data_IF_600354293134
#
_entry.id   IF_600354293134
#
_cell.length_a   1.000
_cell.length_b   1.000
_cell.length_c   1.000
_cell.angle_alpha   90.00
_cell.angle_beta   90.00
_cell.angle_gamma   90.00
#
_symmetry.space_group_name_H-M   'P 1'
#
loop_
_entity.id
_entity.type
_entity.pdbx_description
1 polymer ?
#
# COMPACT_ATOMS: atom_id res chain seq x y z
N UNK A 1 68.78 -30.35 -36.89
CA UNK A 1 69.43 -28.80 -36.20
C UNK A 1 69.06 -27.88 -35.71
N UNK A 2 70.16 -27.35 -34.83
CA UNK A 2 69.56 -26.38 -33.46
C UNK A 2 69.31 -25.13 -34.14
N UNK A 3 67.91 -24.68 -32.95
CA UNK A 3 67.49 -23.23 -33.57
C UNK A 3 68.59 -21.99 -33.27
N UNK A 4 69.16 -21.10 -34.14
CA UNK A 4 69.77 -20.53 -33.35
C UNK A 4 68.46 -19.10 -33.23
N UNK A 5 68.81 -18.86 -31.83
CA UNK A 5 68.05 -18.23 -30.87
C UNK A 5 69.09 -16.71 -31.31
N UNK A 6 68.66 -15.67 -32.45
CA UNK A 6 69.38 -14.45 -32.36
C UNK A 6 69.16 -13.84 -30.80
N UNK A 7 70.55 -13.60 -30.68
CA UNK A 7 70.58 -12.94 -29.32
C UNK A 7 71.39 -11.15 -29.13
N UNK A 8 70.84 -10.52 -30.48
CA UNK A 8 71.06 -9.28 -30.74
C UNK A 8 70.02 -7.93 -30.89
N UNK A 9 70.11 -7.03 -29.61
CA UNK A 9 68.98 -6.02 -29.21
C UNK A 9 68.36 -5.22 -31.21
N UNK A 10 67.47 -5.53 -31.05
CA UNK A 10 66.28 -4.99 -32.14
C UNK A 10 66.96 -3.46 -31.61
N UNK A 11 67.85 -2.84 -32.15
CA UNK A 11 68.06 -1.19 -32.06
C UNK A 11 66.58 -0.68 -32.57
N UNK A 12 65.84 0.01 -32.44
CA UNK A 12 64.84 0.92 -32.97
C UNK A 12 66.13 2.08 -33.48
N UNK A 13 65.70 2.10 -34.52
CA UNK A 13 66.51 3.54 -35.23
C UNK A 13 66.18 4.68 -34.03
N UNK A 14 66.47 5.99 -33.81
CA UNK A 14 65.92 7.00 -33.36
C UNK A 14 65.48 7.66 -34.22
N UNK A 15 63.92 8.13 -34.09
CA UNK A 15 62.77 8.78 -34.39
C UNK A 15 63.70 9.72 -35.65
N UNK A 16 63.73 9.94 -36.81
CA UNK A 16 64.29 10.85 -37.35
C UNK A 16 63.10 12.09 -37.37
N UNK A 17 63.44 13.42 -37.42
CA UNK A 17 63.17 14.62 -37.41
C UNK A 17 61.78 14.77 -38.13
N UNK A 18 61.87 13.63 -39.23
CA UNK A 18 60.90 13.97 -40.15
C UNK A 18 59.58 12.85 -39.55
N UNK A 19 59.81 12.05 -38.66
CA UNK A 19 58.91 11.57 -37.91
C UNK A 19 58.06 12.08 -36.67
N UNK A 20 58.49 13.39 -36.31
CA UNK A 20 58.00 14.20 -35.49
C UNK A 20 56.63 14.79 -36.26
N UNK A 21 55.53 14.67 -34.79
CA UNK A 21 54.61 15.67 -35.13
C UNK A 21 55.13 16.90 -35.32
N UNK A 22 54.61 17.45 -36.52
CA UNK A 22 55.00 19.41 -36.52
C UNK A 22 54.78 19.81 -35.24
N UNK A 23 55.72 20.76 -34.84
CA UNK A 23 55.52 21.36 -33.52
C UNK A 23 54.06 21.72 -33.40
N UNK A 24 54.08 22.51 -34.57
CA UNK A 24 52.44 23.17 -34.84
C UNK A 24 51.47 22.93 -34.81
N UNK A 25 50.63 21.52 -34.87
CA UNK A 25 50.27 19.97 -35.43
C UNK A 25 50.37 19.48 -33.64
N UNK A 26 50.69 19.86 -33.10
CA UNK A 26 51.17 19.02 -31.83
C UNK A 26 49.54 20.00 -30.83
N UNK A 27 49.92 21.18 -30.83
CA UNK A 27 48.91 21.83 -29.95
C UNK A 27 47.41 21.51 -30.38
N UNK A 28 47.40 21.19 -31.34
CA UNK A 28 46.02 20.78 -32.12
C UNK A 28 45.48 19.81 -32.01
N UNK A 29 46.50 19.05 -31.67
CA UNK A 29 46.05 17.33 -31.27
C UNK A 29 44.73 17.09 -30.20
N UNK A 30 45.42 18.03 -28.91
CA UNK A 30 44.89 18.14 -27.47
C UNK A 30 43.44 18.80 -27.44
N UNK A 31 43.35 19.73 -28.67
CA UNK A 31 42.04 20.52 -28.96
C UNK A 31 40.86 19.23 -29.39
N UNK A 32 40.95 18.22 -29.52
CA UNK A 32 39.93 17.56 -30.40
C UNK A 32 38.79 16.30 -28.62
N UNK A 33 39.35 16.60 -27.60
CA UNK A 33 38.98 16.62 -26.47
C UNK A 33 36.98 17.22 -26.23
N UNK A 34 36.31 17.09 -26.37
CA UNK A 34 34.75 17.55 -26.48
C UNK A 34 35.01 18.06 -24.99
N UNK A 35 35.52 17.95 -23.77
CA UNK A 35 35.30 17.76 -22.45
C UNK A 35 36.16 19.07 -22.33
N UNK A 36 36.88 19.64 -23.43
CA UNK A 36 38.27 20.62 -23.16
C UNK A 36 37.62 21.82 -23.58
N UNK A 37 36.53 22.01 -24.49
CA UNK A 37 35.87 22.97 -25.26
C UNK A 37 34.55 23.18 -24.05
N UNK A 38 34.61 22.70 -23.04
CA UNK A 38 33.49 23.37 -21.94
C UNK A 38 34.61 23.87 -21.09
N UNK A 39 35.42 23.45 -20.86
CA UNK A 39 36.63 23.62 -19.75
C UNK A 39 37.60 25.13 -20.35
N UNK A 40 37.42 25.90 -21.50
CA UNK A 40 38.29 26.83 -21.42
C UNK A 40 38.37 27.87 -20.93
N UNK A 41 37.73 27.88 -19.80
CA UNK A 41 37.60 29.38 -18.71
C UNK A 41 38.52 29.15 -17.85
N UNK A 42 39.78 30.39 -17.19
CA UNK A 42 40.72 30.09 -16.24
C UNK A 42 40.22 30.39 -15.27
N UNK A 43 41.12 29.66 -13.91
CA UNK A 43 40.72 29.68 -12.96
C UNK A 43 40.51 31.34 -12.52
N UNK A 44 39.32 31.77 -11.93
CA UNK A 44 38.68 31.45 -10.96
C UNK A 44 37.32 31.19 -11.60
N UNK A 45 36.63 30.81 -12.88
CA UNK A 45 35.58 30.97 -13.35
C UNK A 45 34.65 29.97 -13.60
N UNK A 46 35.90 28.79 -13.24
CA UNK A 46 35.52 27.14 -13.46
C UNK A 46 34.79 26.81 -12.54
N UNK A 47 35.50 27.71 -11.14
CA UNK A 47 34.92 27.19 -9.46
C UNK A 47 33.57 27.85 -9.47
N UNK A 48 33.82 28.80 -10.06
CA UNK A 48 32.08 29.57 -10.03
C UNK A 48 30.59 28.64 -11.14
N UNK A 49 31.20 28.10 -12.13
CA UNK A 49 30.34 27.57 -12.76
C UNK A 49 30.24 26.07 -12.17
N UNK A 50 31.08 25.28 -11.55
CA UNK A 50 30.80 24.05 -10.67
C UNK A 50 30.31 24.32 -8.88
N UNK A 51 30.33 25.73 -8.49
CA UNK A 51 29.49 26.21 -7.38
C UNK A 51 28.26 26.53 -7.92
N UNK A 52 28.01 26.88 -9.16
CA UNK A 52 26.73 27.57 -9.60
C UNK A 52 26.23 25.99 -9.48
N UNK A 53 26.60 25.32 -10.46
CA UNK A 53 25.91 24.01 -10.89
C UNK A 53 25.65 23.22 -9.77
N UNK A 54 26.53 23.04 -8.59
CA UNK A 54 26.22 22.35 -7.50
C UNK A 54 24.74 22.29 -6.58
N UNK A 55 24.56 24.26 -6.64
CA UNK A 55 23.61 24.74 -5.63
C UNK A 55 22.44 24.40 -6.17
N UNK A 56 22.20 24.59 -8.37
CA UNK A 56 21.18 24.05 -8.98
C UNK A 56 20.83 22.26 -8.57
N UNK A 57 21.82 21.72 -8.71
CA UNK A 57 21.68 20.19 -8.22
C UNK A 57 21.17 19.73 -6.82
N UNK A 58 21.44 20.39 -6.10
CA UNK A 58 21.01 20.36 -4.74
C UNK A 58 19.92 21.03 -4.59
N UNK A 59 19.75 21.99 -4.89
CA UNK A 59 18.50 23.01 -5.22
C UNK A 59 17.51 21.83 -5.87
N UNK A 60 17.14 21.25 -7.25
CA UNK A 60 16.86 20.66 -7.56
C UNK A 60 16.54 19.20 -6.93
N UNK A 61 17.32 18.58 -6.41
CA UNK A 61 17.04 17.08 -5.28
C UNK A 61 16.48 17.49 -3.77
N UNK A 62 16.49 18.81 -3.24
CA UNK A 62 15.61 18.93 -2.50
C UNK A 62 13.91 18.77 -3.31
N UNK A 63 13.95 19.40 -4.28
CA UNK A 63 12.35 19.84 -5.05
C UNK A 63 11.76 18.48 -5.38
N UNK A 64 12.36 17.31 -5.83
CA UNK A 64 12.54 15.76 -6.22
C UNK A 64 11.61 15.06 -5.21
N UNK A 65 12.48 15.41 -4.04
CA UNK A 65 12.46 14.91 -2.52
C UNK A 65 11.18 15.17 -2.17
N UNK A 66 10.72 16.80 -1.91
CA UNK A 66 9.20 17.41 -2.05
C UNK A 66 7.82 16.77 -2.47
N UNK A 67 8.52 16.64 -3.83
CA UNK A 67 7.38 16.31 -4.84
C UNK A 67 7.21 14.91 -4.97
N UNK A 68 7.65 13.70 -4.53
CA UNK A 68 8.35 12.76 -4.14
C UNK A 68 7.22 12.78 -2.87
N UNK A 69 7.43 13.18 -2.19
CA UNK A 69 6.37 13.24 -0.49
C UNK A 69 4.83 13.75 -1.09
N UNK A 70 4.72 14.64 -1.75
CA UNK A 70 3.75 14.85 -2.14
C UNK A 70 2.63 14.36 -3.20
N UNK A 71 3.23 13.56 -3.64
CA UNK A 71 2.85 12.51 -4.59
C UNK A 71 2.36 11.21 -3.77
N UNK A 72 3.10 10.94 -2.87
CA UNK A 72 2.96 9.77 -1.76
C UNK A 72 1.54 10.39 -0.62
N UNK A 73 1.56 11.53 -0.76
CA UNK A 73 0.25 11.77 -0.11
C UNK A 73 -0.48 12.29 -0.53
N UNK A 74 -0.70 12.39 -1.90
CA UNK A 74 -1.81 12.84 -2.57
C UNK A 74 -2.83 11.14 -3.07
N UNK A 75 -1.58 10.40 -2.89
CA UNK A 75 -1.76 8.66 -3.38
C UNK A 75 -2.30 7.73 -1.61
N UNK A 76 -2.38 8.27 -0.88
CA UNK A 76 -2.83 8.12 0.34
C UNK A 76 -4.46 8.28 0.18
N UNK A 77 -5.58 7.25 -0.46
CA UNK A 77 -6.95 7.48 -0.22
C UNK A 77 -7.18 7.45 0.87
N UNK A 78 -7.74 8.74 1.09
CA UNK A 78 -8.30 8.70 2.72
C UNK A 78 -9.40 7.56 2.89
N UNK A 79 -9.66 6.39 3.89
CA UNK A 79 -10.61 5.54 4.65
C UNK A 79 -12.11 6.29 4.71
N UNK A 80 -12.75 5.62 3.79
CA UNK A 80 -14.51 6.12 3.93
C UNK A 80 -14.93 6.04 5.24
N UNK A 81 -14.98 7.09 5.95
CA UNK A 81 -15.36 7.33 7.55
C UNK A 81 -17.34 6.43 6.77
N UNK A 82 -17.29 5.23 7.47
CA UNK A 82 -18.54 4.92 7.11
C UNK A 82 -19.37 5.52 9.22
N UNK A 83 -20.21 6.40 8.06
CA UNK A 83 -21.32 6.73 9.48
C UNK A 83 -22.23 5.82 10.10
N UNK A 84 -22.84 5.70 11.19
CA UNK A 84 -24.04 5.26 11.42
C UNK A 84 -25.19 5.20 10.97
N UNK A 85 -25.75 4.79 10.24
CA UNK A 85 -27.29 5.02 9.51
C UNK A 85 -27.76 5.06 10.65
N UNK A 86 -28.45 4.53 11.37
CA UNK A 86 -29.33 4.12 12.38
C UNK A 86 -28.86 3.53 14.04
N UNK A 87 -29.39 3.74 15.11
CA UNK A 87 -29.36 3.54 16.27
C UNK A 87 -30.90 2.80 16.86
N UNK A 88 -30.83 1.70 17.53
CA UNK A 88 -32.14 1.03 18.33
C UNK A 88 -31.46 0.61 19.76
N UNK A 89 -32.65 0.74 20.38
CA UNK A 89 -32.31 0.15 21.97
C UNK A 89 -32.73 -1.06 22.25
N UNK A 90 -31.78 -1.96 23.14
CA UNK A 90 -31.88 -3.43 23.36
C UNK A 90 -32.58 -3.14 24.83
N UNK A 91 -33.47 -4.08 24.80
CA UNK A 91 -34.12 -4.28 26.36
C UNK A 91 -32.85 -5.26 26.77
N UNK A 92 -32.39 -4.72 28.32
CA UNK A 92 -31.18 -5.46 28.67
C UNK A 92 -29.70 -5.53 28.25
N UNK A 93 -29.04 -5.92 28.69
CA UNK A 93 -27.25 -6.40 28.42
C UNK A 93 -27.17 -7.10 26.98
N UNK A 94 -26.91 -6.54 26.16
CA UNK A 94 -26.45 -7.31 24.81
C UNK A 94 -25.08 -7.86 24.86
N UNK A 95 -24.90 -9.43 24.60
CA UNK A 95 -23.54 -9.86 25.04
C UNK A 95 -23.07 -10.23 23.37
N UNK A 96 -23.73 -10.69 22.44
CA UNK A 96 -23.41 -11.17 21.10
C UNK A 96 -24.19 -10.74 20.01
N UNK A 97 -24.05 -10.25 19.18
CA UNK A 97 -24.89 -10.04 18.03
C UNK A 97 -24.20 -10.78 16.64
N UNK A 98 -24.92 -11.28 15.76
CA UNK A 98 -24.99 -11.50 14.18
C UNK A 98 -26.01 -10.98 13.35
N UNK A 99 -25.49 -10.99 12.20
CA UNK A 99 -26.45 -10.37 11.26
C UNK A 99 -26.32 -11.38 10.28
N UNK A 100 -27.64 -12.00 9.56
CA UNK A 100 -27.74 -12.58 8.42
C UNK A 100 -29.31 -12.22 7.35
N UNK A 101 -28.55 -11.78 6.14
CA UNK A 101 -29.82 -11.54 5.29
C UNK A 101 -30.26 -9.70 6.07
N UNK A 102 -31.44 -9.43 6.28
CA UNK A 102 -32.38 -8.39 6.99
C UNK A 102 -32.70 -8.30 7.87
N UNK A 103 -31.93 -9.25 9.01
CA UNK A 103 -31.98 -9.58 10.23
C UNK A 103 -30.99 -9.40 10.48
N UNK A 104 -31.43 -8.77 12.19
CA UNK A 104 -29.69 -8.87 13.11
C UNK A 104 -30.32 -9.29 14.37
N UNK A 105 -29.45 -10.77 15.00
CA UNK A 105 -29.85 -11.19 16.40
C UNK A 105 -28.82 -10.87 16.93
N UNK A 106 -29.31 -10.70 18.18
CA UNK A 106 -28.88 -10.24 19.16
C UNK A 106 -28.91 -11.32 20.09
N UNK A 107 -27.47 -11.70 20.93
CA UNK A 107 -27.47 -12.59 22.45
C UNK A 107 -27.66 -11.71 23.57
N UNK A 108 -28.82 -11.81 24.53
CA UNK A 108 -28.92 -11.24 25.85
C UNK A 108 -28.33 -11.71 26.73
N UNK A 109 -28.41 -11.61 27.85
CA UNK A 109 -28.67 -11.65 28.93
C UNK A 109 -29.78 -12.73 29.44
N UNK A 110 -30.56 -12.21 29.34
CA UNK A 110 -32.32 -12.83 29.39
C UNK A 110 -32.64 -13.48 28.27
N UNK A 111 -31.56 -14.36 27.33
CA UNK A 111 -32.03 -14.92 25.86
C UNK A 111 -31.65 -14.25 24.32
N UNK A 112 -32.68 -13.96 23.39
CA UNK A 112 -32.63 -13.49 22.17
C UNK A 112 -33.30 -13.05 21.78
N UNK A 113 -33.03 -11.53 20.70
CA UNK A 113 -33.98 -10.62 20.30
C UNK A 113 -33.45 -10.73 19.05
N UNK A 114 -34.48 -10.73 17.89
CA UNK A 114 -33.83 -10.14 16.35
C UNK A 114 -34.89 -9.01 16.11
N UNK A 115 -33.77 -7.85 15.25
CA UNK A 115 -34.19 -7.06 15.27
C UNK A 115 -34.32 -6.65 13.11
N UNK A 116 -35.43 -6.44 12.53
CA UNK A 116 -35.17 -5.93 10.79
C UNK A 116 -34.62 -4.83 10.82
N UNK A 117 -33.17 -5.02 9.85
CA UNK A 117 -31.91 -4.10 9.50
C UNK A 117 -32.45 -2.77 9.12
N UNK A 118 -34.00 -2.90 8.36
CA UNK A 118 -34.07 -1.49 7.62
C UNK A 118 -35.02 -0.32 8.11
N UNK A 119 -35.80 -1.04 9.49
CA UNK A 119 -36.62 -0.81 10.22
C UNK A 119 -36.04 -0.36 11.72
N UNK A 120 -35.14 -1.60 12.26
CA UNK A 120 -34.41 -1.18 13.09
C UNK A 120 -35.52 -1.84 14.49
N UNK A 121 -36.67 -2.09 13.95
CA UNK A 121 -37.64 -2.63 14.80
C UNK A 121 -37.50 -4.21 15.17
N UNK A 122 -37.57 -4.90 16.30
CA UNK A 122 -38.01 -5.72 17.08
C UNK A 122 -38.50 -6.35 16.52
N UNK A 123 -38.56 -7.67 15.63
CA UNK A 123 -39.27 -8.49 15.14
C UNK A 123 -39.60 -9.61 16.04
N UNK A 124 -38.72 -10.38 16.94
CA UNK A 124 -39.08 -11.12 17.72
C UNK A 124 -38.18 -11.46 18.72
N UNK A 125 -38.62 -11.72 20.39
CA UNK A 125 -37.93 -12.02 21.13
C UNK A 125 -38.03 -13.64 21.94
N UNK A 126 -37.30 -14.14 22.49
CA UNK A 126 -37.50 -15.35 23.16
C UNK A 126 -36.01 -14.77 24.47
N UNK A 127 -37.53 -14.70 25.55
CA UNK A 127 -36.54 -14.57 26.33
C UNK A 127 -36.91 -15.96 27.58
N UNK A 128 -35.71 -15.95 28.50
CA UNK A 128 -35.58 -17.02 29.36
C UNK A 128 -35.29 -16.56 30.58
N UNK A 129 -35.04 -16.28 31.44
CA UNK A 129 -34.77 -15.98 32.83
C UNK A 129 -33.12 -16.33 33.44
N UNK A 130 -32.91 -17.69 33.01
CA UNK A 130 -32.08 -18.69 33.32
C UNK A 130 -31.23 -18.64 31.90
N UNK A 131 -30.81 -18.04 31.06
CA UNK A 131 -30.18 -18.51 30.01
C UNK A 131 -29.82 -16.97 28.89
N UNK A 132 -28.46 -16.99 29.49
CA UNK A 132 -27.73 -16.03 28.99
C UNK A 132 -26.97 -16.69 27.60
N UNK A 133 -26.61 -15.87 26.59
CA UNK A 133 -26.35 -15.98 25.14
C UNK A 133 -24.89 -15.50 25.23
N UNK A 134 -24.21 -16.52 25.47
CA UNK A 134 -22.67 -15.88 25.54
C UNK A 134 -21.88 -15.67 23.66
N UNK A 135 -22.48 -16.97 22.88
CA UNK A 135 -21.94 -16.87 21.53
C UNK A 135 -23.35 -16.89 20.58
N UNK A 136 -23.09 -16.47 19.38
CA UNK A 136 -24.17 -16.36 18.66
C UNK A 136 -23.95 -16.47 17.14
N UNK A 137 -24.08 -17.51 16.03
CA UNK A 137 -23.82 -17.51 14.90
C UNK A 137 -24.79 -17.54 13.94
N UNK A 138 -25.18 -16.99 12.68
CA UNK A 138 -26.18 -17.19 11.43
C UNK A 138 -25.60 -17.60 10.61
N UNK A 139 -26.26 -17.80 9.79
CA UNK A 139 -26.05 -18.19 8.53
C UNK A 139 -27.18 -18.49 7.72
N UNK A 140 -27.63 -17.58 6.66
CA UNK A 140 -28.97 -17.64 5.61
C UNK A 140 -28.62 -18.75 4.99
N UNK A 141 -30.00 -20.02 5.24
CA UNK A 141 -30.25 -20.99 4.26
C UNK A 141 -31.03 -20.27 3.35
N UNK A 142 -32.29 -19.86 3.46
CA UNK A 142 -33.03 -19.45 2.14
C UNK A 142 -33.53 -17.04 2.45
N UNK A 143 -33.89 -17.36 1.77
CA UNK A 143 -34.16 -15.83 2.33
C UNK A 143 -35.24 -15.44 3.41
N UNK A 144 -36.01 -16.65 3.60
CA UNK A 144 -37.26 -16.53 4.57
C UNK A 144 -36.35 -17.42 5.82
N UNK A 145 -35.77 -18.76 5.39
CA UNK A 145 -35.09 -19.24 6.71
C UNK A 145 -33.80 -18.81 7.21
N UNK A 146 -33.31 -18.96 8.29
CA UNK A 146 -32.11 -18.55 8.42
C UNK A 146 -31.50 -20.27 10.20
N UNK A 147 -30.51 -20.56 9.38
CA UNK A 147 -29.83 -21.25 10.69
C UNK A 147 -28.93 -20.63 11.70
N UNK A 148 -29.87 -20.58 12.79
CA UNK A 148 -28.63 -19.73 14.34
C UNK A 148 -28.27 -21.16 14.95
N UNK A 149 -27.04 -20.72 15.42
CA UNK A 149 -25.94 -21.52 16.53
C UNK A 149 -25.98 -20.47 17.63
N UNK A 150 -26.68 -20.76 18.98
CA UNK A 150 -26.50 -20.31 20.05
C UNK A 150 -25.59 -20.82 21.23
N UNK A 151 -24.78 -20.76 22.14
CA UNK A 151 -23.88 -20.91 22.78
C UNK A 151 -24.27 -20.18 23.70
N UNK A 152 -24.94 -21.03 25.27
CA UNK A 152 -25.02 -20.39 26.72
C UNK A 152 -23.90 -20.47 27.41
N UNK A 153 -24.08 -19.51 28.55
CA UNK A 153 -22.97 -19.91 29.72
C UNK A 153 -22.39 -20.78 30.31
N UNK A 154 -23.04 -22.14 30.16
CA UNK A 154 -22.96 -23.45 30.59
C UNK A 154 -22.26 -24.33 29.60
N UNK A 155 -21.79 -23.35 28.23
CA UNK A 155 -21.28 -23.97 27.14
C UNK A 155 -22.66 -25.08 26.30
N UNK A 156 -23.80 -25.37 26.70
CA UNK A 156 -24.35 -25.37 25.83
C UNK A 156 -24.94 -24.90 24.64
N UNK A 157 -24.35 -25.48 23.71
CA UNK A 157 -24.85 -25.34 22.22
C UNK A 157 -26.40 -25.71 21.27
N UNK A 158 -26.87 -25.04 20.67
CA UNK A 158 -28.31 -25.33 20.30
C UNK A 158 -28.09 -24.93 18.65
N UNK A 159 -28.75 -25.59 17.90
CA UNK A 159 -28.82 -24.75 16.74
C UNK A 159 -30.46 -25.20 16.34
N UNK A 160 -30.89 -23.58 16.01
CA UNK A 160 -32.26 -23.25 15.71
C UNK A 160 -32.65 -22.61 13.88
N UNK A 161 -33.44 -23.37 13.50
CA UNK A 161 -34.01 -22.98 12.68
C UNK A 161 -34.87 -21.84 12.55
N UNK A 162 -34.88 -20.66 12.00
CA UNK A 162 -35.93 -19.48 12.42
C UNK A 162 -36.70 -19.23 10.87
N UNK A 163 -37.40 -19.46 10.47
CA UNK A 163 -38.21 -18.83 9.31
C UNK A 163 -38.92 -17.90 9.84
N UNK A 164 -39.01 -16.79 8.58
CA UNK A 164 -39.72 -15.32 9.06
C UNK A 164 -40.67 -15.72 7.37
N UNK A 165 -42.05 -15.70 8.04
CA UNK A 165 -42.86 -15.34 6.64
C UNK A 165 -43.07 -14.10 6.52
N UNK A 166 -42.63 -13.15 5.64
CA UNK A 166 -43.27 -12.25 5.27
C UNK A 166 -44.92 -12.09 5.28
N UNK A 167 -45.36 -11.90 6.35
CA UNK A 167 -47.47 -11.78 6.40
C UNK A 167 -47.53 -10.26 4.90
N UNK A 168 -47.75 -10.83 4.04
CA UNK A 168 -47.88 -9.73 3.05
C UNK A 168 -49.30 -8.95 3.76
N UNK A 169 -49.34 -8.12 4.18
CA UNK A 169 -49.90 -6.93 4.48
C UNK A 169 -51.21 -6.95 3.01
N UNK A 170 -52.46 -7.56 2.45
CA UNK A 170 -53.31 -7.14 1.77
C UNK A 170 -53.49 -6.12 2.38
N UNK A 171 -53.80 -4.95 1.55
CA UNK A 171 -54.93 -3.70 1.81
C UNK A 171 -55.99 -4.16 2.53
#
# INVERSE_FOLDING_TARGET
>A
MPVYIRKHPLEIPPPSEKDWIKKDEEENFFLQDPDQIIDSLPQPFRMINKLVTLVFEQALEIIEEREALREAQTLKVQPTLNLPTAEFQVMGKANCLAASGQHVFVGLSTGLAVFNMHNCKRVCAWESVKLEICALRAASLSNETHLLITVDEMGRWAFSFLRFHQVMTLR
#
